data_IF_084987922427
#
_entry.id   IF_084987922427
#
_cell.length_a   1.000
_cell.length_b   1.000
_cell.length_c   1.000
_cell.angle_alpha   90.00
_cell.angle_beta   90.00
_cell.angle_gamma   90.00
#
_symmetry.space_group_name_H-M   'P 1'
#
loop_
_entity.id
_entity.type
_entity.pdbx_description
1 polymer ?
#
# COMPACT_ATOMS: atom_id res chain seq x y z
N UNK A 1 -18.23 -3.71 20.86
CA UNK A 1 -17.58 -3.49 19.44
C UNK A 1 -17.09 -4.28 18.43
N UNK A 2 -17.38 -3.51 17.07
CA UNK A 2 -17.11 -4.50 15.84
C UNK A 2 -15.38 -4.40 15.65
N UNK A 3 -15.17 -5.90 15.71
CA UNK A 3 -14.08 -6.30 15.06
C UNK A 3 -13.99 -6.36 13.52
N UNK A 4 -12.38 -6.41 13.40
CA UNK A 4 -12.23 -6.03 11.77
C UNK A 4 -10.68 -6.81 11.62
N UNK A 5 -10.84 -7.86 10.62
CA UNK A 5 -9.49 -8.10 10.32
C UNK A 5 -9.34 -7.19 9.08
N UNK A 6 -7.68 -6.78 9.32
CA UNK A 6 -8.00 -5.51 8.06
C UNK A 6 -6.17 -6.15 7.02
N UNK A 7 -6.89 -5.28 6.05
CA UNK A 7 -5.97 -5.91 4.67
C UNK A 7 -5.91 -4.66 3.84
N UNK A 8 -3.98 -4.18 4.38
CA UNK A 8 -3.45 -3.43 2.97
C UNK A 8 -2.81 -3.65 2.40
N UNK A 9 -3.15 -2.93 1.01
CA UNK A 9 -2.61 -3.56 -0.37
C UNK A 9 -1.51 -2.97 -0.75
N UNK A 10 -0.17 -3.51 -1.35
CA UNK A 10 0.57 -2.48 -2.06
C UNK A 10 0.40 -1.59 -2.68
N UNK A 11 1.01 -0.58 -2.79
CA UNK A 11 1.08 1.02 -3.40
C UNK A 11 1.83 1.99 -3.40
N UNK A 12 3.46 1.62 -3.01
CA UNK A 12 4.65 2.50 -2.83
C UNK A 12 3.71 3.99 -1.99
N UNK A 13 3.95 5.16 -2.10
CA UNK A 13 3.82 6.56 -1.63
C UNK A 13 2.68 6.67 -1.13
N UNK A 14 0.95 6.03 -2.59
CA UNK A 14 -0.19 5.90 -1.98
C UNK A 14 -0.56 5.34 -0.84
N UNK A 15 0.43 4.13 -0.26
CA UNK A 15 0.23 3.48 0.67
C UNK A 15 -0.06 4.27 2.20
N UNK A 16 0.41 5.59 1.77
CA UNK A 16 -0.02 6.63 3.05
C UNK A 16 -1.15 6.52 3.32
N UNK A 17 -2.17 6.77 2.77
CA UNK A 17 -3.45 6.33 2.41
C UNK A 17 -4.09 5.21 3.63
N UNK A 18 -3.44 4.33 4.06
CA UNK A 18 -3.71 3.46 5.19
C UNK A 18 -3.25 4.12 6.34
N UNK A 19 -2.85 5.07 6.69
CA UNK A 19 -2.49 5.59 7.81
C UNK A 19 -4.43 6.59 8.38
N UNK A 20 -4.56 6.88 7.26
CA UNK A 20 -6.19 7.38 7.21
C UNK A 20 -7.21 6.84 7.17
N UNK A 21 -6.57 5.92 6.45
CA UNK A 21 -8.06 4.75 7.03
C UNK A 21 -7.95 3.93 7.89
N UNK A 22 -6.97 3.52 8.75
CA UNK A 22 -6.59 3.08 10.10
C UNK A 22 -7.14 3.99 11.67
N UNK A 23 -7.11 5.32 10.69
CA UNK A 23 -7.43 6.00 11.96
C UNK A 23 -8.85 6.44 11.94
N UNK A 24 -9.32 6.55 10.60
CA UNK A 24 -11.31 6.31 11.09
C UNK A 24 -12.14 4.85 11.22
N UNK A 25 -11.61 3.84 11.31
CA UNK A 25 -11.83 2.48 11.49
C UNK A 25 -11.74 2.79 13.59
N UNK A 26 -10.93 3.11 13.52
CA UNK A 26 -10.96 3.34 15.03
C UNK A 26 -11.60 4.70 15.75
N UNK A 27 -11.11 5.77 14.97
CA UNK A 27 -11.87 6.92 15.42
C UNK A 27 -13.92 6.39 15.79
N UNK A 28 -14.38 5.38 14.45
CA UNK A 28 -15.88 5.16 14.38
C UNK A 28 -15.98 3.84 15.49
N UNK A 29 -14.88 3.35 16.46
CA UNK A 29 -15.25 2.46 17.18
C UNK A 29 -14.81 1.13 16.69
N UNK A 30 -14.54 0.78 15.86
CA UNK A 30 -13.86 -0.69 15.22
C UNK A 30 -12.29 -1.26 16.12
N UNK A 31 -12.75 -2.12 16.67
CA UNK A 31 -11.05 -2.67 16.98
C UNK A 31 -10.67 -3.32 15.74
N UNK A 32 -9.43 -3.19 15.85
CA UNK A 32 -8.71 -4.09 14.50
C UNK A 32 -7.70 -5.33 15.21
N UNK A 33 -8.29 -6.02 14.97
CA UNK A 33 -7.90 -7.53 15.20
C UNK A 33 -7.01 -7.86 15.37
N UNK A 34 -6.78 -7.87 13.32
CA UNK A 34 -5.04 -8.37 13.03
C UNK A 34 -5.33 -7.53 11.50
N UNK A 35 -3.92 -7.57 10.66
CA UNK A 35 -3.60 -6.59 9.91
C UNK A 35 -2.73 -7.89 8.79
N UNK A 36 -2.95 -7.71 7.71
CA UNK A 36 -1.99 -8.04 6.63
C UNK A 36 -1.54 -7.21 5.74
N UNK A 37 -0.63 -6.90 5.34
CA UNK A 37 -0.03 -5.85 4.63
C UNK A 37 1.18 -7.12 3.67
N UNK A 38 0.98 -5.77 2.49
CA UNK A 38 1.77 -6.52 1.54
C UNK A 38 2.57 -4.61 0.75
N UNK A 39 4.22 -4.35 0.81
CA UNK A 39 4.44 -3.50 0.13
C UNK A 39 4.85 -2.09 1.78
N UNK A 40 4.35 -1.31 0.95
CA UNK A 40 3.69 -0.12 2.15
C UNK A 40 2.31 -0.56 2.72
N UNK A 41 1.69 -1.37 2.18
CA UNK A 41 0.89 -1.91 3.57
C UNK A 41 1.49 -3.04 4.65
N UNK A 42 2.53 -4.15 4.41
CA UNK A 42 3.30 -3.95 5.38
C UNK A 42 4.07 -3.30 6.41
N UNK A 43 4.19 -2.16 5.53
CA UNK A 43 5.21 -1.02 6.65
C UNK A 43 4.30 -0.48 7.90
N UNK A 44 3.41 0.19 6.99
CA UNK A 44 2.08 0.86 7.78
C UNK A 44 1.18 0.18 8.77
N UNK A 45 1.12 -1.23 8.25
CA UNK A 45 0.38 -2.04 8.94
C UNK A 45 1.56 -2.99 9.95
N UNK A 46 2.59 -3.48 9.94
CA UNK A 46 3.51 -3.40 10.84
C UNK A 46 3.43 -2.35 12.22
N UNK A 47 3.93 -1.31 11.29
CA UNK A 47 4.27 0.23 12.97
C UNK A 47 2.79 0.01 13.15
N UNK A 48 1.91 0.27 13.02
CA UNK A 48 0.30 0.03 13.61
C UNK A 48 -0.07 -0.81 14.47
N UNK A 49 0.49 -2.41 13.98
CA UNK A 49 0.66 -3.33 14.84
C UNK A 49 1.68 -3.20 16.32
N UNK A 50 2.42 -2.51 15.96
CA UNK A 50 3.61 -2.33 17.11
C UNK A 50 3.13 -1.44 17.94
N UNK A 51 2.25 -0.39 17.65
CA UNK A 51 1.29 0.39 18.22
C UNK A 51 2.47 2.27 17.77
N UNK A 52 3.08 1.84 17.00
CA UNK A 52 3.94 3.20 16.27
C UNK A 52 3.78 3.94 15.41
N UNK A 53 2.11 3.46 14.79
CA UNK A 53 1.67 4.79 13.14
C UNK A 53 2.03 5.93 13.61
N UNK A 54 1.10 6.40 15.02
CA UNK A 54 1.63 8.18 15.17
C UNK A 54 2.86 8.51 14.53
N UNK A 55 4.38 7.80 15.45
CA UNK A 55 5.45 8.17 15.04
C UNK A 55 5.68 8.11 13.59
N UNK A 56 5.09 7.10 12.55
CA UNK A 56 5.35 6.91 11.49
C UNK A 56 4.70 8.11 10.41
N UNK A 57 3.58 8.51 10.79
CA UNK A 57 2.70 9.51 10.60
C UNK A 57 3.56 11.08 10.53
N UNK A 58 4.06 11.21 11.60
CA UNK A 58 4.59 12.01 12.03
C UNK A 58 6.16 12.07 10.87
N UNK A 59 6.96 11.21 11.00
CA UNK A 59 8.11 10.95 9.98
C UNK A 59 7.58 11.25 8.61
N UNK A 60 6.24 10.83 7.64
CA UNK A 60 5.84 10.48 6.67
C UNK A 60 5.32 11.79 6.45
N UNK A 61 4.80 12.59 7.17
CA UNK A 61 4.25 13.97 6.91
C UNK A 61 5.23 15.16 6.64
N UNK A 62 6.13 15.09 7.43
CA UNK A 62 7.59 15.83 7.66
C UNK A 62 8.75 15.67 6.18
N UNK A 63 7.80 14.83 5.34
CA UNK A 63 8.90 13.75 3.96
C UNK A 63 8.78 15.54 3.07
N UNK A 64 9.41 16.32 2.70
CA UNK A 64 9.89 17.28 1.80
C UNK A 64 10.47 16.75 0.72
N UNK A 65 10.34 17.08 -0.45
CA UNK A 65 11.07 16.86 -1.70
C UNK A 65 12.62 16.76 -1.56
N UNK A 66 13.23 17.23 -0.55
CA UNK A 66 14.70 17.58 -0.22
C UNK A 66 15.06 16.31 0.33
N UNK A 67 14.07 16.36 1.36
CA UNK A 67 14.22 14.75 2.38
C UNK A 67 14.10 13.62 1.60
N UNK A 68 13.36 13.39 0.57
CA UNK A 68 13.04 12.69 -0.14
C UNK A 68 13.88 12.46 -1.20
N UNK A 69 14.88 13.33 -1.58
CA UNK A 69 15.90 13.03 -2.64
C UNK A 69 16.94 12.36 -1.32
N UNK A 70 17.25 13.03 -0.14
CA UNK A 70 18.34 12.41 0.59
C UNK A 70 18.22 10.97 1.00
N UNK A 71 16.81 11.00 1.24
CA UNK A 71 16.68 9.18 1.29
C UNK A 71 16.37 8.20 0.24
N UNK A 72 16.49 8.48 -1.23
CA UNK A 72 16.85 8.11 -2.13
C UNK A 72 18.26 8.04 -1.99
N UNK A 73 19.00 6.56 -1.72
CA UNK A 73 19.91 6.72 -1.55
C UNK A 73 20.23 5.90 -3.03
N UNK A 74 20.29 6.46 -3.70
CA UNK A 74 20.63 6.63 -5.22
C UNK A 74 22.10 6.29 -5.58
N UNK A 75 22.64 4.85 -5.56
CA UNK A 75 23.57 4.37 -6.28
C UNK A 75 23.82 3.90 -7.59
N UNK A 76 24.51 4.18 -7.53
CA UNK A 76 24.69 3.90 -9.78
C UNK A 76 25.90 2.29 -9.93
N UNK A 77 24.49 1.81 -9.23
CA UNK A 77 24.76 0.17 -9.78
C UNK A 77 23.98 -0.21 -10.80
N UNK A 78 24.46 -0.95 -11.17
CA UNK A 78 23.92 -2.13 -12.82
C UNK A 78 22.28 -2.54 -11.83
N UNK A 79 22.26 -3.10 -10.51
CA UNK A 79 21.44 -3.31 -10.11
C UNK A 79 19.94 -3.43 -9.42
N UNK A 80 20.30 -1.58 -8.78
CA UNK A 80 19.18 -1.18 -8.25
C UNK A 80 19.56 0.46 -8.62
N UNK A 81 18.28 1.17 -7.96
CA UNK A 81 18.30 2.69 -7.85
C UNK A 81 18.53 2.96 -6.22
N UNK A 82 18.11 2.45 -5.18
CA UNK A 82 18.65 2.48 -3.50
C UNK A 82 18.09 1.21 -3.14
N UNK A 83 19.08 1.43 -1.56
CA UNK A 83 19.78 0.22 -1.19
C UNK A 83 18.43 -0.26 0.02
N UNK A 84 17.18 0.51 0.48
CA UNK A 84 16.82 0.53 1.51
C UNK A 84 16.89 0.79 2.54
N UNK A 85 18.11 0.70 2.75
CA UNK A 85 18.90 0.93 4.24
C UNK A 85 18.34 2.10 5.03
N UNK A 86 17.68 3.58 4.25
CA UNK A 86 17.56 4.36 4.74
C UNK A 86 15.81 4.77 5.42
N UNK A 87 15.76 3.96 4.73
CA UNK A 87 13.85 3.51 4.94
C UNK A 87 13.63 2.64 6.21
N UNK A 88 14.71 1.62 6.20
CA UNK A 88 14.89 0.92 7.66
C UNK A 88 15.50 1.93 8.94
N UNK A 89 16.53 2.55 8.68
CA UNK A 89 16.76 3.68 9.38
C UNK A 89 16.07 4.44 10.21
N UNK A 90 15.00 4.68 9.12
CA UNK A 90 13.64 5.55 10.46
C UNK A 90 13.02 4.95 11.22
N UNK A 91 12.95 3.71 10.56
CA UNK A 91 12.62 2.95 11.12
C UNK A 91 13.24 2.11 12.95
N UNK A 92 14.24 2.08 12.66
CA UNK A 92 15.04 1.85 13.56
C UNK A 92 14.73 3.08 14.56
N UNK A 93 14.90 4.92 14.59
CA UNK A 93 14.99 5.80 14.86
C UNK A 93 13.48 5.89 16.11
N UNK A 94 12.47 4.93 15.35
CA UNK A 94 10.91 4.96 16.14
C UNK A 94 11.13 4.22 17.00
N UNK A 95 11.58 2.94 16.86
CA UNK A 95 11.77 1.56 18.31
C UNK A 95 12.72 0.47 17.66
N UNK A 96 13.31 -0.03 18.34
CA UNK A 96 14.04 -1.40 18.17
C UNK A 96 13.13 -2.25 17.19
N UNK A 97 14.26 -3.33 16.66
CA UNK A 97 13.15 -4.21 16.20
C UNK A 97 13.07 -5.31 16.87
N UNK A 98 11.33 -6.03 16.77
CA UNK A 98 10.48 -6.60 17.76
C UNK A 98 10.13 -8.23 16.68
N UNK A 99 9.96 -9.10 17.33
CA UNK A 99 9.15 -10.12 16.82
C UNK A 99 8.14 -10.04 16.90
N UNK A 100 7.58 -10.16 15.37
CA UNK A 100 6.26 -10.09 15.12
C UNK A 100 5.07 -11.09 16.14
N UNK A 101 5.05 -12.02 16.28
CA UNK A 101 4.82 -12.64 17.64
C UNK A 101 4.67 -12.15 18.58
N UNK A 102 5.41 -11.15 18.94
CA UNK A 102 5.38 -10.68 20.23
C UNK A 102 4.54 -9.11 20.01
N UNK A 103 3.99 -8.81 18.60
CA UNK A 103 3.04 -7.54 18.32
C UNK A 103 1.49 -7.34 19.05
N UNK A 104 1.31 -6.32 19.37
CA UNK A 104 -0.07 -6.03 20.32
C UNK A 104 -0.84 -6.50 19.38
N UNK A 105 -0.91 -6.38 18.46
CA UNK A 105 -1.82 -7.20 17.24
C UNK A 105 -1.41 -8.14 16.00
N UNK A 106 -1.92 -9.21 16.40
CA UNK A 106 -1.86 -10.05 15.31
C UNK A 106 -1.27 -9.44 13.21
N UNK A 107 -0.35 -9.90 13.50
CA UNK A 107 0.27 -9.16 11.79
C UNK A 107 1.44 -10.28 10.77
N UNK A 108 0.62 -10.19 9.87
CA UNK A 108 2.02 -10.91 9.07
C UNK A 108 2.02 -9.83 7.43
N UNK A 109 3.06 -9.95 6.99
CA UNK A 109 3.64 -9.85 5.86
C UNK A 109 4.18 -10.58 4.71
N UNK A 110 3.54 -9.91 3.30
CA UNK A 110 4.26 -10.82 2.44
C UNK A 110 5.12 -10.19 1.43
N UNK A 111 6.16 -11.04 1.45
CA UNK A 111 6.78 -10.95 -0.27
C UNK A 111 6.85 -12.24 -1.26
N UNK A 112 8.08 -12.06 -1.68
CA UNK A 112 7.89 -12.92 -3.01
C UNK A 112 9.11 -13.64 -3.63
N UNK A 113 9.32 -14.48 -2.80
CA UNK A 113 11.00 -14.98 -3.35
C UNK A 113 10.66 -15.49 -5.40
N UNK A 114 12.02 -14.89 -5.67
CA UNK A 114 12.27 -15.19 -6.95
C UNK A 114 12.90 -16.25 -7.35
N UNK A 115 13.36 -16.97 -6.82
CA UNK A 115 14.38 -17.93 -6.80
C UNK A 115 13.03 -19.26 -7.19
N UNK A 116 12.23 -19.42 -6.20
CA UNK A 116 10.75 -20.89 -6.28
C UNK A 116 9.81 -20.27 -6.98
N UNK A 117 9.81 -18.50 -7.35
CA UNK A 117 8.84 -17.96 -7.60
C UNK A 117 7.16 -18.55 -7.04
N UNK A 118 8.04 -18.20 -5.48
CA UNK A 118 6.91 -18.51 -4.15
C UNK A 118 6.35 -17.21 -3.27
N UNK A 119 4.88 -16.90 -2.86
CA UNK A 119 4.95 -16.41 -1.56
C UNK A 119 5.75 -16.91 -0.69
N UNK A 120 5.88 -15.80 0.12
CA UNK A 120 6.86 -15.53 1.29
C UNK A 120 5.75 -14.88 2.59
N UNK A 121 5.08 -15.61 3.74
CA UNK A 121 4.61 -14.62 4.17
C UNK A 121 5.20 -14.80 5.74
N UNK A 122 5.53 -13.51 6.44
CA UNK A 122 6.11 -13.43 7.63
C UNK A 122 5.05 -13.38 8.67
N UNK A 123 4.60 -13.95 9.54
CA UNK A 123 4.19 -13.87 10.92
C UNK A 123 5.03 -14.42 11.93
N UNK A 124 5.72 -14.56 11.95
CA UNK A 124 7.00 -15.05 12.79
C UNK A 124 8.39 -14.35 12.58
N UNK A 125 9.52 -13.64 13.81
CA UNK A 125 10.56 -13.54 13.27
C UNK A 125 10.54 -11.83 13.45
N UNK A 126 11.66 -11.69 12.89
CA UNK A 126 12.54 -10.17 12.66
C UNK A 126 10.87 -9.42 12.58
N UNK A 127 10.17 -8.15 12.89
CA UNK A 127 9.41 -7.73 11.78
C UNK A 127 10.09 -6.46 10.80
N UNK A 128 11.31 -6.03 11.13
CA UNK A 128 12.18 -5.54 10.15
C UNK A 128 12.34 -5.96 8.81
N UNK A 129 12.86 -7.38 9.02
CA UNK A 129 13.25 -8.24 7.95
C UNK A 129 11.79 -8.39 6.67
N UNK A 130 10.93 -8.62 7.46
CA UNK A 130 9.70 -9.09 7.37
C UNK A 130 9.01 -7.78 6.26
N UNK A 131 9.28 -6.40 6.79
CA UNK A 131 9.09 -5.16 6.09
C UNK A 131 9.95 -5.50 5.24
N UNK A 132 11.03 -4.95 5.41
CA UNK A 132 12.36 -5.16 4.05
C UNK A 132 12.05 -5.88 3.22
N UNK A 133 11.75 -7.08 3.42
CA UNK A 133 11.77 -8.31 2.06
C UNK A 133 10.49 -7.66 1.66
N UNK A 134 9.46 -7.21 1.94
CA UNK A 134 7.80 -6.79 1.37
C UNK A 134 8.28 -5.61 0.50
N UNK A 135 9.36 -4.66 1.03
CA UNK A 135 9.06 -3.24 0.38
C UNK A 135 10.39 -3.52 -0.78
N UNK A 136 10.66 -4.68 -0.71
CA UNK A 136 11.87 -4.91 -2.24
C UNK A 136 11.36 -4.71 -3.59
N UNK A 137 10.92 -3.93 -4.25
CA UNK A 137 10.11 -3.30 -5.11
C UNK A 137 11.54 -3.58 -6.43
N UNK A 138 10.88 -4.54 -7.07
CA UNK A 138 11.91 -5.00 -8.54
C UNK A 138 12.13 -3.64 -8.97
N UNK A 139 13.56 -3.46 -9.28
CA UNK A 139 14.56 -2.61 -9.99
C UNK A 139 14.33 -1.18 -9.42
N UNK A 140 13.59 -0.80 -8.24
CA UNK A 140 13.42 0.30 -7.15
C UNK A 140 14.47 0.03 -6.60
N UNK A 141 14.42 -0.61 -5.63
CA UNK A 141 14.67 -1.91 -4.17
C UNK A 141 15.82 -3.10 -4.90
N UNK A 142 17.37 -3.02 -3.90
CA UNK A 142 17.84 -4.42 -4.05
C UNK A 142 17.32 -5.37 -3.43
N UNK A 143 16.88 -6.55 -4.35
CA UNK A 143 16.55 -7.59 -3.79
C UNK A 143 16.92 -8.03 -2.89
N UNK A 144 16.61 -8.58 -1.16
CA UNK A 144 16.99 -9.56 -0.47
C UNK A 144 17.28 -10.38 -0.30
N UNK A 145 18.65 -10.45 0.01
CA UNK A 145 19.13 -12.36 0.76
C UNK A 145 18.59 -12.77 1.73
N UNK A 146 17.60 -14.00 1.87
CA UNK A 146 17.85 -14.90 3.21
C UNK A 146 18.30 -16.11 3.04
N UNK A 147 19.11 -16.78 3.07
CA UNK A 147 19.85 -18.15 2.52
C UNK A 147 19.76 -17.86 1.36
N UNK A 148 19.07 -18.98 0.32
CA UNK A 148 18.74 -19.09 -1.02
C UNK A 148 18.19 -18.86 -1.64
N UNK A 149 16.87 -17.97 -0.51
CA UNK A 149 15.34 -16.55 -1.14
C UNK A 149 16.18 -15.60 -1.34
N UNK A 150 15.58 -15.28 -2.83
CA UNK A 150 15.64 -13.76 -3.01
C UNK A 150 14.68 -13.52 -3.47
N UNK A 151 14.34 -12.21 -2.12
CA UNK A 151 13.18 -11.66 -2.01
C UNK A 151 12.84 -10.63 -2.25
N UNK A 152 12.12 -10.11 -2.92
CA UNK A 152 11.62 -8.99 -3.46
C UNK A 152 9.91 -8.83 -3.02
N UNK A 153 9.39 -7.56 -3.45
CA UNK A 153 8.16 -7.28 -2.87
C UNK A 153 7.09 -8.61 -3.15
N UNK A 154 6.20 -8.16 -2.68
CA UNK A 154 4.92 -9.13 -2.48
C UNK A 154 3.99 -9.06 -3.32
N UNK A 155 3.38 -7.81 -3.31
CA UNK A 155 2.83 -7.36 -4.91
C UNK A 155 3.08 -7.92 -6.28
N UNK A 156 4.02 -8.47 -6.35
CA UNK A 156 3.91 -9.01 -7.70
C UNK A 156 3.22 -10.66 -7.67
N UNK A 157 3.02 -11.35 -6.09
CA UNK A 157 2.49 -11.93 -6.07
C UNK A 157 0.87 -12.16 -5.75
N UNK A 158 1.45 -11.30 -4.35
CA UNK A 158 -0.24 -11.35 -3.53
C UNK A 158 -0.14 -9.39 -3.27
N UNK A 159 -0.64 -8.73 -4.24
CA UNK A 159 -0.47 -7.55 -3.58
C UNK A 159 -1.76 -6.74 -2.64
N UNK A 160 -2.91 -7.80 -2.14
CA UNK A 160 -3.52 -7.47 -1.79
C UNK A 160 -3.87 -9.00 -0.55
N UNK A 161 -3.58 -9.12 0.29
CA UNK A 161 -3.15 -10.36 0.94
C UNK A 161 -4.46 -10.49 2.04
N UNK A 162 -5.66 -10.91 1.29
CA UNK A 162 -7.10 -11.09 1.97
C UNK A 162 -6.74 -12.60 2.55
N UNK A 163 -6.31 -13.39 1.99
CA UNK A 163 -6.26 -14.99 1.90
C UNK A 163 -5.07 -15.01 3.21
N UNK A 164 -4.41 -14.22 3.60
CA UNK A 164 -3.85 -13.99 4.81
C UNK A 164 -3.61 -13.50 5.74
N UNK A 165 -4.53 -12.79 5.85
CA UNK A 165 -5.15 -11.89 7.56
C UNK A 165 -6.01 -13.07 8.10
N UNK A 166 -5.20 -13.23 9.78
CA UNK A 166 -5.68 -13.92 10.37
C UNK A 166 -7.22 -13.15 10.56
N UNK A 167 -8.25 -14.41 10.92
CA UNK A 167 -9.88 -13.90 11.04
C UNK A 167 -10.23 -14.55 11.98
N UNK A 168 -11.16 -14.42 13.22
CA UNK A 168 -11.87 -14.95 13.99
C UNK A 168 -13.41 -14.78 13.14
N UNK A 169 -14.16 -15.87 14.05
CA UNK A 169 -15.66 -16.23 13.21
C UNK A 169 -16.24 -14.74 13.91
N UNK A 170 -17.15 -14.31 13.18
CA UNK A 170 -17.25 -12.92 13.76
C UNK A 170 -16.98 -11.29 13.09
N UNK A 171 -15.15 -11.58 13.18
CA UNK A 171 -14.29 -10.41 12.46
C UNK A 171 -15.26 -9.79 11.34
N UNK A 172 -14.98 -8.81 10.45
CA UNK A 172 -15.30 -8.27 9.27
C UNK A 172 -13.95 -8.12 8.46
N UNK A 173 -13.92 -9.01 7.55
CA UNK A 173 -13.10 -8.59 6.45
C UNK A 173 -12.84 -7.04 5.64
N UNK A 174 -11.84 -5.97 6.25
CA UNK A 174 -11.95 -4.54 5.67
C UNK A 174 -10.50 -5.07 4.22
N UNK A 175 -10.56 -4.50 3.70
CA UNK A 175 -9.29 -4.42 2.70
C UNK A 175 -9.39 -2.94 2.12
N UNK A 176 -8.01 -2.34 1.88
CA UNK A 176 -7.64 -0.71 1.44
C UNK A 176 -6.73 -1.08 0.45
N UNK A 177 -7.39 -1.00 -0.80
CA UNK A 177 -6.87 -0.75 -2.41
C UNK A 177 -6.12 0.10 -2.74
N UNK A 178 -5.54 0.36 -2.27
CA UNK A 178 -4.54 2.02 -2.80
C UNK A 178 -3.86 1.74 -4.72
N UNK A 179 -3.98 0.60 -5.05
CA UNK A 179 -3.88 0.31 -6.95
C UNK A 179 -4.93 -0.01 -7.25
N UNK A 180 -6.26 0.79 -7.24
CA UNK A 180 -7.33 0.58 -7.98
C UNK A 180 -7.25 1.23 -8.79
N UNK A 181 -8.23 0.08 -9.89
CA UNK A 181 -8.28 0.85 -11.19
C UNK A 181 -8.49 2.49 -11.75
N UNK A 182 -7.86 2.55 -12.86
CA UNK A 182 -8.01 3.89 -12.50
C UNK A 182 -8.98 4.92 -12.61
N UNK A 183 -9.77 5.92 -12.29
CA UNK A 183 -10.85 6.70 -12.20
C UNK A 183 -11.02 7.53 -13.80
N UNK A 184 -11.65 6.98 -14.28
CA UNK A 184 -11.54 7.73 -15.93
C UNK A 184 -11.64 9.02 -16.00
N UNK A 185 -13.12 9.50 -14.74
CA UNK A 185 -13.19 11.01 -15.25
C UNK A 185 -12.05 11.44 -14.46
N UNK A 186 -10.83 11.30 -13.94
CA UNK A 186 -9.67 11.89 -13.74
C UNK A 186 -9.11 12.06 -14.75
N UNK A 187 -8.91 10.36 -15.52
CA UNK A 187 -8.03 10.37 -16.70
C UNK A 187 -8.25 11.88 -17.46
N UNK A 188 -9.38 11.65 -18.19
CA UNK A 188 -10.69 12.88 -18.83
C UNK A 188 -10.08 14.17 -18.63
N UNK A 189 -10.29 14.31 -17.69
CA UNK A 189 -9.47 15.79 -16.88
C UNK A 189 -8.02 16.08 -17.24
N UNK A 190 -7.68 15.14 -16.78
CA UNK A 190 -6.40 15.64 -17.46
C UNK A 190 -5.51 15.32 -17.89
N UNK A 191 -6.04 14.95 -19.25
CA UNK A 191 -5.64 14.85 -20.53
C UNK A 191 -6.05 16.21 -21.07
N UNK A 192 -7.56 16.90 -20.62
CA UNK A 192 -8.19 17.90 -21.16
C UNK A 192 -7.67 19.28 -20.53
N UNK A 193 -6.99 19.07 -19.35
CA UNK A 193 -5.71 19.78 -19.09
C UNK A 193 -4.23 20.02 -19.41
N UNK A 194 -3.78 18.88 -20.22
CA UNK A 194 -2.56 18.75 -20.97
C UNK A 194 -2.80 19.59 -22.31
N UNK A 195 -3.91 18.73 -22.71
CA UNK A 195 -4.53 20.26 -23.96
C UNK A 195 -4.80 21.26 -24.28
N UNK A 196 -5.18 21.94 -22.87
CA UNK A 196 -5.10 23.17 -23.06
C UNK A 196 -3.61 23.69 -22.78
N UNK A 197 -2.91 23.30 -21.87
CA UNK A 197 -1.93 24.05 -21.79
C UNK A 197 -0.57 23.38 -22.91
N UNK A 198 -0.55 23.12 -23.41
CA UNK A 198 0.16 22.75 -25.34
C UNK A 198 -0.84 23.72 -25.99
N UNK A 199 -2.28 24.18 -25.75
CA UNK A 199 -2.48 24.87 -27.08
C UNK A 199 -1.48 26.52 -26.73
N UNK A 200 -1.27 26.65 -25.61
CA UNK A 200 -0.73 27.78 -25.27
C UNK A 200 0.63 28.11 -25.61
N UNK A 201 1.49 27.09 -26.27
CA UNK A 201 2.97 26.91 -26.26
C UNK A 201 3.39 26.45 -27.68
N UNK A 202 3.07 27.21 -29.04
CA UNK A 202 3.46 27.27 -30.34
C UNK A 202 5.02 27.48 -30.53
N UNK A 203 5.93 26.03 -29.75
CA UNK A 203 7.43 25.97 -30.30
C UNK A 203 7.31 24.50 -31.11
N UNK A 204 8.28 24.56 -32.26
CA UNK A 204 8.18 23.31 -33.01
C UNK A 204 8.70 22.29 -32.19
N UNK A 205 7.86 21.10 -31.80
CA UNK A 205 8.94 20.07 -31.25
C UNK A 205 9.65 19.55 -31.95
N UNK A 206 10.92 19.82 -31.76
CA UNK A 206 11.75 19.13 -31.58
C UNK A 206 12.14 17.83 -31.54
N UNK A 207 11.83 16.82 -31.91
CA UNK A 207 11.85 14.98 -31.33
C UNK A 207 10.83 14.78 -30.45
N UNK A 208 9.83 14.59 -30.63
CA UNK A 208 8.84 13.55 -29.80
C UNK A 208 9.30 12.29 -29.28
N UNK A 209 10.59 11.93 -28.53
CA UNK A 209 10.52 10.84 -28.49
C UNK A 209 9.21 9.63 -27.87
N UNK A 210 8.96 9.03 -28.12
CA UNK A 210 7.77 7.64 -28.31
C UNK A 210 7.48 7.95 -26.39
N UNK A 211 6.21 8.28 -26.40
CA UNK A 211 5.95 8.38 -24.99
C UNK A 211 5.98 6.73 -23.64
N UNK A 212 6.59 5.77 -24.74
CA UNK A 212 6.34 4.83 -24.08
C UNK A 212 8.20 4.17 -24.87
N UNK A 213 8.99 4.35 -23.56
CA UNK A 213 10.52 3.78 -23.51
C UNK A 213 10.26 2.47 -22.53
N UNK A 214 11.25 1.67 -22.46
CA UNK A 214 11.28 0.14 -22.26
C UNK A 214 10.70 0.03 -20.60
N UNK A 215 11.53 1.47 -19.67
CA UNK A 215 11.32 2.11 -18.42
C UNK A 215 9.55 2.19 -17.91
N UNK A 216 8.94 2.87 -18.76
CA UNK A 216 7.63 2.73 -18.97
C UNK A 216 6.70 1.51 -19.18
N UNK A 217 7.28 0.64 -20.36
CA UNK A 217 6.32 -0.35 -20.58
C UNK A 217 6.43 -1.66 -18.91
N UNK A 218 7.98 -1.71 -18.39
CA UNK A 218 7.86 -2.67 -17.25
C UNK A 218 7.43 -2.00 -16.56
N UNK A 219 7.09 -0.62 -16.35
CA UNK A 219 6.20 -0.07 -15.06
C UNK A 219 4.54 -0.25 -15.22
N UNK A 220 4.18 0.08 -16.31
CA UNK A 220 2.89 -0.70 -16.91
C UNK A 220 2.60 -1.77 -16.30
N UNK A 221 3.46 -2.49 -17.06
CA UNK A 221 3.33 -4.31 -16.70
C UNK A 221 2.89 -4.64 -15.19
N UNK A 222 3.90 -4.36 -14.34
CA UNK A 222 3.77 -4.12 -12.93
C UNK A 222 2.71 -3.73 -12.66
N UNK A 223 1.86 -2.25 -12.79
CA UNK A 223 1.26 -2.03 -12.09
C UNK A 223 -0.25 -2.77 -12.60
N UNK A 224 0.01 -3.14 -14.08
CA UNK A 224 -1.11 -4.20 -14.73
C UNK A 224 -1.45 -5.59 -14.17
N UNK A 225 -0.10 -5.63 -13.29
CA UNK A 225 -0.12 -6.87 -12.20
C UNK A 225 -0.61 -7.19 -11.28
N UNK A 226 -0.65 -6.06 -10.43
CA UNK A 226 -0.51 -5.82 -9.11
C UNK A 226 -2.23 -5.59 -9.13
N UNK A 227 -2.77 -4.74 -9.61
CA UNK A 227 -4.12 -4.47 -9.82
C UNK A 227 -4.75 -5.76 -10.60
N UNK A 228 -4.43 -6.54 -11.24
CA UNK A 228 -5.01 -8.34 -11.53
C UNK A 228 -4.96 -9.10 -10.76
N UNK A 229 -4.66 -9.00 -10.04
CA UNK A 229 -3.86 -9.96 -8.88
C UNK A 229 -4.60 -9.51 -7.30
N UNK A 230 -4.38 -8.24 -7.26
CA UNK A 230 -5.69 -7.92 -6.58
C UNK A 230 -7.19 -7.88 -6.35
N UNK A 231 -7.53 -7.75 -7.56
CA UNK A 231 -8.93 -7.86 -8.22
C UNK A 231 -9.31 -9.81 -8.45
N UNK A 232 -8.34 -10.31 -8.28
CA UNK A 232 -8.26 -11.58 -8.82
C UNK A 232 -8.74 -12.58 -6.82
N UNK A 233 -7.50 -11.89 -5.97
CA UNK A 233 -7.55 -12.16 -4.71
C UNK A 233 -9.28 -11.74 -4.12
N UNK A 234 -9.66 -10.52 -4.34
CA UNK A 234 -10.87 -9.98 -4.28
C UNK A 234 -11.82 -10.65 -4.49
N UNK A 235 -12.13 -11.46 -5.37
CA UNK A 235 -12.84 -12.20 -6.25
C UNK A 235 -12.69 -13.50 -5.26
N UNK A 236 -11.72 -14.23 -4.75
CA UNK A 236 -11.44 -15.44 -4.05
C UNK A 236 -12.09 -15.02 -2.54
N UNK A 237 -11.36 -14.05 -2.10
CA UNK A 237 -11.63 -13.91 -0.49
C UNK A 237 -12.51 -12.76 -0.41
N UNK A 238 -13.53 -12.55 -1.09
CA UNK A 238 -14.37 -10.75 -0.85
C UNK A 238 -14.62 -10.63 0.45
N UNK A 239 -14.27 -9.17 0.46
CA UNK A 239 -13.71 -8.53 1.83
C UNK A 239 -15.46 -8.08 2.37
N UNK A 240 -15.77 -7.81 3.34
CA UNK A 240 -17.35 -7.07 3.85
C UNK A 240 -17.09 -5.74 3.75
N UNK A 241 -15.99 -5.55 3.64
CA UNK A 241 -16.20 -3.53 3.87
C UNK A 241 -14.70 -3.40 2.46
N UNK A 242 -15.20 -3.13 1.56
CA UNK A 242 -13.75 -2.72 0.23
C UNK A 242 -13.19 -1.17 -0.10
N UNK A 243 -12.30 -0.57 0.23
CA UNK A 243 -11.74 0.67 0.56
C UNK A 243 -10.86 1.02 -1.08
N UNK A 244 -11.18 0.94 -2.37
CA UNK A 244 -10.35 1.60 -3.28
C UNK A 244 -10.13 2.81 -3.63
N UNK A 245 -8.87 3.07 -3.81
CA UNK A 245 -8.28 4.23 -4.16
C UNK A 245 -7.90 4.06 -5.46
N UNK A 246 -8.49 4.54 -6.28
CA UNK A 246 -8.00 5.31 -7.85
C UNK A 246 -6.27 5.11 -8.20
N UNK A 247 -5.15 4.57 -8.29
CA UNK A 247 -4.18 4.62 -8.72
C UNK A 247 -3.77 6.13 -9.35
N UNK A 248 -4.94 6.63 -10.20
CA UNK A 248 -3.85 7.59 -11.03
C UNK A 248 -4.67 9.01 -10.35
N UNK A 249 -5.10 8.76 -8.60
CA UNK A 249 -5.35 10.07 -8.13
C UNK A 249 -3.41 10.26 -7.81
N UNK A 250 -2.72 9.53 -7.58
CA UNK A 250 -1.34 10.01 -6.77
C UNK A 250 -0.91 9.08 -7.50
N UNK A 251 0.77 9.48 -7.83
CA UNK A 251 1.93 8.82 -8.01
C UNK A 251 2.34 7.97 -7.28
N UNK A 252 2.76 6.72 -7.28
CA UNK A 252 3.20 5.88 -6.89
C UNK A 252 4.60 6.19 -6.03
N UNK A 253 5.49 7.38 -6.49
CA UNK A 253 6.66 8.31 -5.91
C UNK A 253 6.20 9.58 -5.36
N UNK A 254 5.14 9.83 -5.13
CA UNK A 254 4.30 11.09 -4.58
C UNK A 254 4.37 11.32 -2.91
N UNK A 255 6.01 10.88 -2.24
CA UNK A 255 6.25 10.77 -0.80
C UNK A 255 5.78 11.96 -0.08
N UNK A 256 6.56 13.37 -0.64
CA UNK A 256 5.87 14.43 -0.31
C UNK A 256 4.14 14.98 -0.13
N UNK A 257 3.59 14.10 -0.05
CA UNK A 257 1.93 14.13 -0.37
C UNK A 257 1.23 13.42 0.67
N UNK A 258 2.42 12.80 1.80
CA UNK A 258 1.62 12.12 2.04
C UNK A 258 0.64 12.25 3.43
N UNK A 259 0.37 13.49 3.67
CA UNK A 259 -1.03 14.26 4.19
C UNK A 259 -2.06 13.89 3.70
N UNK A 260 -2.15 14.39 2.74
CA UNK A 260 -2.98 14.54 1.74
C UNK A 260 -3.53 13.45 1.11
N UNK A 261 -2.34 12.11 0.73
CA UNK A 261 -2.77 10.74 0.66
C UNK A 261 -3.46 10.19 1.46
N UNK A 262 -3.19 10.74 3.28
CA UNK A 262 -3.68 9.67 4.09
C UNK A 262 -4.80 10.50 4.45
N UNK A 263 -5.21 11.79 4.02
CA UNK A 263 -6.77 12.54 4.37
C UNK A 263 -7.74 11.75 3.31
N UNK A 264 -7.18 11.27 1.65
CA UNK A 264 -7.77 10.56 0.93
C UNK A 264 -8.19 9.56 1.66
N UNK A 265 -7.75 8.42 2.54
CA UNK A 265 -7.23 7.00 2.63
C UNK A 265 -8.58 7.66 3.47
N UNK A 266 -8.47 8.40 4.83
CA UNK A 266 -9.64 8.50 5.43
C UNK A 266 -10.69 8.57 5.42
N UNK A 267 -10.87 9.45 3.81
CA UNK A 267 -12.47 10.02 3.14
C UNK A 267 -13.04 8.76 2.68
N UNK A 268 -12.33 7.88 2.48
CA UNK A 268 -12.49 7.04 1.79
C UNK A 268 -12.85 6.18 2.33
N UNK A 269 -12.70 5.43 3.57
CA UNK A 269 -12.68 4.62 4.46
C UNK A 269 -13.65 5.02 5.39
N UNK A 270 -14.32 6.34 5.36
CA UNK A 270 -16.01 7.14 5.75
C UNK A 270 -16.80 6.92 5.15
N UNK A 271 -16.65 6.66 3.47
CA UNK A 271 -17.95 6.43 2.56
C UNK A 271 -18.01 4.99 2.67
N UNK A 272 -16.83 4.58 2.60
CA UNK A 272 -17.08 2.66 2.51
C UNK A 272 -18.06 2.38 3.91
N UNK A 273 -17.53 2.86 5.15
CA UNK A 273 -18.31 2.32 6.35
C UNK A 273 -19.58 3.01 6.74
N UNK A 274 -20.28 4.10 6.09
CA UNK A 274 -21.25 4.69 5.81
C UNK A 274 -21.95 3.64 4.38
N UNK A 275 -21.42 3.40 3.75
CA UNK A 275 -22.25 2.64 2.48
C UNK A 275 -22.72 1.33 3.52
N UNK A 276 -21.85 0.67 4.61
CA UNK A 276 -21.84 -0.81 4.59
C UNK A 276 -23.18 -0.64 5.61
N UNK A 277 -23.12 0.43 7.03
CA UNK A 277 -23.57 0.70 7.63
C UNK A 277 -24.86 0.83 7.51
N UNK A 278 -25.21 1.94 6.46
CA UNK A 278 -26.83 1.50 5.90
C UNK A 278 -27.51 0.48 5.28
N UNK A 279 -25.99 -0.45 4.58
CA UNK A 279 -27.00 -1.82 4.09
C UNK A 279 -27.12 -2.53 5.14
N UNK A 280 -26.14 -2.60 6.02
CA UNK A 280 -26.79 -3.75 7.41
C UNK A 280 -27.96 -2.66 8.30
N UNK A 281 -28.04 -1.96 8.34
CA UNK A 281 -29.41 -1.21 8.99
C UNK A 281 -30.19 -1.20 8.43
N UNK A 282 -30.79 -1.22 7.17
CA UNK A 282 -31.98 -1.54 6.56
C UNK A 282 -32.49 -3.18 6.84
N UNK A 283 -31.47 -3.91 7.07
CA UNK A 283 -31.77 -5.23 7.00
C UNK A 283 -32.21 -5.76 8.81
N UNK A 284 -31.74 -4.69 9.69
CA UNK A 284 -32.09 -5.07 11.09
C UNK A 284 -33.28 -4.45 11.40
N UNK A 285 -33.89 -3.03 10.32
CA UNK A 285 -35.42 -2.89 10.20
C UNK A 285 -36.43 -3.38 9.86
N UNK A 286 -36.08 -4.08 8.98
CA UNK A 286 -37.34 -5.21 7.87
C UNK A 286 -37.85 -6.72 8.63
N UNK A 287 -37.16 -7.48 9.64
CA UNK A 287 -37.63 -8.35 10.48
C UNK A 287 -38.75 -8.05 11.11
N UNK A 288 -39.64 -8.63 10.32
CA UNK A 288 -41.25 -8.61 11.13
C UNK A 288 -41.27 -9.34 12.27
N UNK A 289 -41.93 -8.60 13.14
CA UNK A 289 -42.40 -9.64 14.70
C UNK A 289 -43.42 -10.53 14.27
#
# INVERSE_FOLDING_TARGET
MKRVALVLSSGGARGFAHIGAIEELQERGYEIASVAGTSMGALIGGMFAAGKLEQVKERAFALDRKRMFALADISMGPDHLVKGEKVMGILREIMPDIPIETLPVPFCAVATDLADNSEVVYDSGSLYEAIRASISIPAFFKPQRNGEMLLIDGGVLNPLPLNRVTRSDGDLLVSVNVSAHSDMRLEHLRETRKRNRTSASRLPALGRLPDENFYSALSKTFVMMLQRNAELTAQLYPPDIRVDIPMNRFGGFDYDKAARISSEGRRRMREALELYEKTHNIHSSSSPA
#
